data_IF_568178876572
#
_entry.id   IF_568178876572
#
_cell.length_a   1.000
_cell.length_b   1.000
_cell.length_c   1.000
_cell.angle_alpha   90.00
_cell.angle_beta   90.00
_cell.angle_gamma   90.00
#
_symmetry.space_group_name_H-M   'P 1'
#
loop_
_entity.id
_entity.type
_entity.pdbx_description
1 polymer ?
#
# COMPACT_ATOMS: atom_id res chain seq x y z
N UNK A 1 -24.05 19.61 8.85
CA UNK A 1 -23.00 19.19 9.35
C UNK A 1 -22.40 18.97 7.36
N UNK A 2 -21.31 19.12 7.04
CA UNK A 2 -21.25 18.56 5.73
C UNK A 2 -20.81 17.24 6.11
N UNK A 3 -21.23 16.31 4.64
CA UNK A 3 -21.11 14.67 4.54
C UNK A 3 -19.38 14.19 4.87
N UNK A 4 -18.53 14.68 3.92
CA UNK A 4 -17.05 14.40 4.41
C UNK A 4 -16.73 15.08 5.66
N UNK A 5 -17.22 16.01 6.37
CA UNK A 5 -16.91 15.79 8.23
C UNK A 5 -17.15 14.85 9.16
N UNK A 6 -18.50 14.47 8.70
CA UNK A 6 -19.28 13.49 9.30
C UNK A 6 -18.37 12.52 9.15
N UNK A 7 -18.20 11.81 8.14
CA UNK A 7 -16.79 10.14 7.66
C UNK A 7 -15.55 11.05 8.30
N UNK A 8 -15.03 11.92 8.10
CA UNK A 8 -13.95 12.41 9.13
C UNK A 8 -13.89 12.00 10.58
N UNK A 9 -14.76 12.41 11.15
CA UNK A 9 -15.61 12.03 12.25
C UNK A 9 -15.24 10.52 12.44
N UNK A 10 -16.11 9.67 11.83
CA UNK A 10 -15.88 8.21 12.24
C UNK A 10 -14.34 8.13 12.26
N UNK A 11 -13.50 8.13 11.40
CA UNK A 11 -12.20 7.96 11.25
C UNK A 11 -11.70 8.15 12.59
N UNK A 12 -11.90 9.59 13.01
CA UNK A 12 -11.39 10.15 14.49
C UNK A 12 -12.03 9.56 15.96
N UNK A 13 -12.80 9.19 16.04
CA UNK A 13 -14.24 8.55 17.34
C UNK A 13 -13.98 7.39 16.94
N UNK A 14 -14.72 6.95 16.03
CA UNK A 14 -15.59 5.73 15.78
C UNK A 14 -14.51 4.59 15.71
N UNK A 15 -12.99 4.83 14.80
CA UNK A 15 -12.33 3.81 14.47
C UNK A 15 -11.07 4.60 15.28
N UNK A 16 -11.11 4.88 15.92
CA UNK A 16 -9.88 5.78 16.67
C UNK A 16 -8.89 5.03 17.21
N UNK A 17 -9.22 3.38 17.44
CA UNK A 17 -7.81 2.29 17.79
C UNK A 17 -7.63 1.71 16.72
N UNK A 18 -8.64 1.65 15.77
CA UNK A 18 -8.72 0.60 14.75
C UNK A 18 -7.51 0.90 13.60
N UNK A 19 -7.88 2.91 13.10
CA UNK A 19 -7.36 3.20 12.18
C UNK A 19 -6.40 4.23 12.59
N UNK A 20 -7.30 5.44 12.90
CA UNK A 20 -6.69 6.81 13.64
C UNK A 20 -4.97 5.90 14.38
N UNK A 21 -5.71 6.02 15.44
CA UNK A 21 -4.02 5.46 16.58
C UNK A 21 -3.19 4.67 15.76
N UNK A 22 -3.63 3.86 15.05
CA UNK A 22 -2.42 2.83 14.17
C UNK A 22 -1.72 4.06 13.11
N UNK A 23 -2.37 4.70 12.38
CA UNK A 23 -2.05 5.50 11.14
C UNK A 23 -0.83 6.33 12.21
N UNK A 24 -1.27 7.06 12.76
CA UNK A 24 -0.46 8.18 13.46
C UNK A 24 0.64 7.01 13.79
N UNK A 25 0.26 5.91 14.88
CA UNK A 25 2.05 5.30 15.03
C UNK A 25 2.54 4.96 13.79
N UNK A 26 2.01 4.34 13.12
CA UNK A 26 2.85 4.36 11.74
C UNK A 26 3.77 5.62 10.76
N UNK A 27 3.03 6.39 11.32
CA UNK A 27 3.78 7.64 10.43
C UNK A 27 4.62 7.82 11.18
N UNK A 28 5.00 7.73 12.77
CA UNK A 28 5.64 8.41 13.59
C UNK A 28 6.88 6.93 13.98
N UNK A 29 6.35 5.83 13.95
CA UNK A 29 7.67 4.86 14.02
C UNK A 29 8.43 4.38 12.99
N UNK A 30 7.90 4.78 11.77
CA UNK A 30 8.70 4.63 10.60
C UNK A 30 9.27 5.87 10.02
N UNK A 31 8.76 7.04 10.56
CA UNK A 31 9.01 8.47 10.16
C UNK A 31 8.92 8.57 8.66
N UNK A 32 7.66 7.92 7.96
CA UNK A 32 7.17 8.44 7.20
C UNK A 32 6.97 9.40 6.67
N UNK A 33 6.44 10.30 7.37
CA UNK A 33 6.20 11.92 6.94
C UNK A 33 6.85 12.80 7.96
N UNK A 34 7.92 13.96 7.32
CA UNK A 34 8.99 14.86 8.11
C UNK A 34 8.47 16.23 7.53
N UNK A 35 8.73 17.14 8.02
CA UNK A 35 8.62 18.76 8.17
C UNK A 35 8.98 18.61 6.48
N UNK A 36 8.62 19.72 6.04
CA UNK A 36 8.75 20.28 4.81
C UNK A 36 9.00 18.88 3.41
N UNK A 37 8.04 17.78 3.55
CA UNK A 37 7.60 17.04 2.85
C UNK A 37 7.15 17.57 1.89
N UNK A 38 7.20 17.04 0.42
CA UNK A 38 5.78 17.47 -0.45
C UNK A 38 5.72 16.12 -1.23
N UNK A 39 4.26 15.42 -0.64
CA UNK A 39 4.13 13.94 -0.77
C UNK A 39 3.10 13.93 -1.86
N UNK A 40 3.10 13.22 -3.06
CA UNK A 40 2.19 12.43 -3.84
C UNK A 40 1.75 11.58 -3.23
N UNK A 41 -0.01 11.47 -2.89
CA UNK A 41 -0.79 10.85 -1.99
C UNK A 41 -1.49 9.67 -3.65
N UNK A 42 -1.07 8.72 -3.96
CA UNK A 42 -1.55 7.79 -5.19
C UNK A 42 -3.09 7.06 -4.56
N UNK A 43 -4.34 8.26 -5.60
CA UNK A 43 -5.53 7.69 -5.59
C UNK A 43 -5.73 6.40 -6.88
N UNK A 44 -6.09 5.42 -6.01
CA UNK A 44 -6.31 4.51 -7.13
C UNK A 44 -8.08 3.98 -7.64
N UNK A 45 -8.74 4.75 -6.39
CA UNK A 45 -10.04 4.54 -6.45
C UNK A 45 -10.89 3.19 -5.74
N UNK A 46 -9.56 2.89 -5.12
CA UNK A 46 -10.27 1.76 -3.99
C UNK A 46 -10.51 2.49 -2.73
N UNK A 47 -10.82 1.64 -1.56
CA UNK A 47 -11.20 2.08 -0.37
C UNK A 47 -10.31 2.59 0.47
N UNK A 48 -9.03 1.60 0.38
CA UNK A 48 -7.59 2.01 1.11
C UNK A 48 -7.18 3.37 0.52
N UNK A 49 -7.03 3.57 -0.57
CA UNK A 49 -6.18 4.98 -0.49
C UNK A 49 -6.98 6.02 -0.83
N UNK A 50 -8.72 6.27 -0.83
CA UNK A 50 -9.33 7.13 -0.24
C UNK A 50 -9.03 7.47 1.84
N UNK A 51 -9.38 5.98 2.14
CA UNK A 51 -8.99 5.95 3.59
C UNK A 51 -7.71 6.77 3.79
N UNK A 52 -6.58 6.49 3.14
CA UNK A 52 -5.38 7.16 3.27
C UNK A 52 -5.28 8.45 3.44
N UNK A 53 -5.93 8.93 1.99
CA UNK A 53 -6.00 10.51 1.79
C UNK A 53 -6.84 11.10 2.43
N UNK A 54 -7.61 10.72 3.29
CA UNK A 54 -8.57 10.74 4.77
C UNK A 54 -7.50 11.19 5.69
N UNK A 55 -6.71 10.28 6.00
CA UNK A 55 -5.94 10.39 7.13
C UNK A 55 -4.80 11.35 7.12
N UNK A 56 -4.12 11.34 6.07
CA UNK A 56 -3.34 12.38 5.62
C UNK A 56 -3.55 13.86 5.60
N UNK A 57 -4.68 13.90 4.92
CA UNK A 57 -5.58 15.59 5.40
C UNK A 57 -5.49 15.88 6.55
N UNK A 58 -5.85 15.10 7.24
CA UNK A 58 -6.34 14.72 9.16
C UNK A 58 -5.28 15.70 9.78
N UNK A 59 -3.55 14.91 9.27
CA UNK A 59 -2.53 15.10 10.06
C UNK A 59 -2.13 16.56 9.28
N UNK A 60 -2.04 16.55 7.90
CA UNK A 60 -1.95 18.00 7.38
C UNK A 60 -2.38 19.40 8.47
N UNK A 61 -3.74 18.85 8.84
CA UNK A 61 -4.64 20.04 9.52
C UNK A 61 -4.54 20.17 10.69
N UNK A 62 -4.61 19.26 11.47
CA UNK A 62 -4.31 18.83 13.19
C UNK A 62 -2.93 17.89 13.66
N UNK A 63 -1.86 18.21 12.77
CA UNK A 63 -0.70 17.68 12.80
C UNK A 63 0.65 18.53 13.53
N UNK A 64 1.55 18.41 13.93
CA UNK A 64 2.68 19.33 15.07
C UNK A 64 3.41 19.54 13.18
N UNK A 65 3.51 18.85 12.01
CA UNK A 65 4.83 18.63 11.28
C UNK A 65 4.16 19.00 10.11
N UNK A 66 4.64 20.27 9.22
CA UNK A 66 3.82 20.78 8.31
C UNK A 66 4.59 20.18 6.91
N UNK A 67 3.66 20.16 6.28
CA UNK A 67 4.14 19.45 4.40
C UNK A 67 2.97 19.55 3.84
N UNK A 68 3.54 19.65 2.27
CA UNK A 68 2.81 19.74 1.45
C UNK A 68 2.30 18.23 0.90
N UNK A 69 0.92 18.13 0.27
CA UNK A 69 0.02 16.77 0.08
C UNK A 69 -0.53 16.93 -1.74
N UNK A 70 -0.39 16.55 -2.58
CA UNK A 70 -1.21 16.25 -3.76
C UNK A 70 -1.49 14.81 -4.12
N UNK A 71 -3.09 15.02 -3.99
CA UNK A 71 -3.48 14.02 -4.38
C UNK A 71 -4.13 13.89 -5.90
N UNK A 72 -3.28 12.44 -6.48
CA UNK A 72 -3.36 12.08 -7.99
C UNK A 72 -4.00 10.60 -8.38
N UNK A 73 -4.46 10.71 -9.20
CA UNK A 73 -4.98 9.46 -10.28
C UNK A 73 -4.48 9.86 -11.09
N UNK A 74 -4.20 8.29 -11.02
CA UNK A 74 -3.62 7.54 -12.19
C UNK A 74 -4.24 7.10 -13.59
N UNK A 75 -4.82 7.58 -14.68
CA UNK A 75 -5.89 6.54 -15.30
C UNK A 75 -5.34 6.16 -16.54
N UNK A 76 -4.93 5.00 -16.30
CA UNK A 76 -4.38 3.82 -17.50
C UNK A 76 -5.31 3.51 -18.47
N UNK A 77 -6.43 3.96 -18.71
CA UNK A 77 -7.24 3.60 -19.53
C UNK A 77 -8.24 2.86 -18.85
N UNK A 78 -9.20 3.43 -17.80
CA UNK A 78 -10.29 2.96 -17.02
C UNK A 78 -11.64 3.01 -17.84
N UNK A 79 -12.78 2.02 -17.89
CA UNK A 79 -13.71 2.90 -17.89
C UNK A 79 -14.42 3.91 -17.57
N UNK A 80 -14.69 4.58 -18.23
CA UNK A 80 -15.74 5.94 -18.11
C UNK A 80 -16.32 6.01 -16.66
N UNK A 81 -16.95 5.02 -16.82
CA UNK A 81 -18.00 4.83 -15.43
C UNK A 81 -16.99 4.55 -14.05
N UNK A 82 -15.63 4.12 -14.04
CA UNK A 82 -15.10 4.30 -12.76
C UNK A 82 -14.11 5.01 -12.95
N UNK A 83 -13.81 6.30 -13.37
CA UNK A 83 -13.63 7.42 -13.39
C UNK A 83 -14.88 8.44 -12.66
N UNK A 84 -15.49 8.09 -13.07
CA UNK A 84 -16.56 9.01 -12.95
C UNK A 84 -16.78 8.71 -11.23
N UNK A 85 -16.87 7.23 -10.68
CA UNK A 85 -17.03 6.93 -9.53
C UNK A 85 -15.98 7.40 -8.60
N UNK A 86 -14.79 7.38 -9.09
CA UNK A 86 -13.48 7.75 -8.20
C UNK A 86 -13.62 9.50 -8.30
N UNK A 87 -14.09 10.15 -9.14
CA UNK A 87 -14.74 11.81 -9.07
C UNK A 87 -15.92 12.30 -8.20
N UNK A 88 -16.62 10.97 -8.27
CA UNK A 88 -17.76 11.28 -7.31
C UNK A 88 -17.25 10.76 -5.92
N UNK A 89 -16.79 9.61 -5.33
CA UNK A 89 -15.99 9.59 -4.61
C UNK A 89 -15.02 10.74 -3.78
N UNK A 90 -14.55 11.42 -4.79
CA UNK A 90 -13.18 12.23 -4.28
C UNK A 90 -14.24 13.41 -3.86
N UNK A 91 -15.29 14.19 -4.48
CA UNK A 91 -15.97 14.72 -4.53
C UNK A 91 -16.76 14.59 -2.79
N UNK A 92 -17.52 13.78 -2.62
CA UNK A 92 -17.57 13.15 -1.58
C UNK A 92 -16.94 13.37 -0.12
N UNK A 93 -15.86 12.52 -0.62
CA UNK A 93 -15.08 12.93 0.53
C UNK A 93 -13.96 14.12 0.75
N UNK A 94 -14.36 15.23 -0.07
CA UNK A 94 -13.66 16.30 0.09
C UNK A 94 -12.03 16.46 -0.31
N UNK A 95 -11.79 15.44 -1.35
CA UNK A 95 -10.61 15.14 -1.77
C UNK A 95 -10.05 16.25 -2.89
N UNK A 96 -9.09 16.90 -3.05
CA UNK A 96 -8.86 17.55 -4.12
C UNK A 96 -8.08 16.35 -5.17
N UNK A 97 -8.12 15.78 -5.88
CA UNK A 97 -7.87 14.80 -7.16
C UNK A 97 -7.25 15.71 -8.01
N UNK A 98 -6.27 15.42 -8.51
CA UNK A 98 -5.62 15.83 -9.98
C UNK A 98 -5.67 14.19 -11.09
N UNK A 99 -6.24 14.10 -11.70
CA UNK A 99 -6.07 13.29 -12.94
C UNK A 99 -5.20 13.34 -13.91
N UNK A 100 -4.58 12.54 -14.22
CA UNK A 100 -3.88 12.54 -15.37
C UNK A 100 -3.99 10.69 -16.45
N UNK A 101 -3.86 10.95 -17.19
CA UNK A 101 -4.24 9.78 -18.46
C UNK A 101 -2.86 9.72 -18.91
N UNK A 102 -3.16 8.11 -18.78
CA UNK A 102 -1.50 7.40 -19.37
C UNK A 102 -2.64 6.26 -20.54
N UNK A 103 -1.47 6.04 -21.32
CA UNK A 103 -1.76 4.71 -22.78
C UNK A 103 -2.03 3.56 -22.12
N UNK A 104 -1.42 3.30 -20.69
CA UNK A 104 -0.98 2.44 -20.51
C UNK A 104 -1.83 0.60 -20.70
N UNK A 105 -2.57 1.31 -20.79
CA UNK A 105 -3.65 -0.19 -21.35
C UNK A 105 -3.73 -0.84 -22.76
N UNK A 106 -3.47 -0.02 -23.24
CA UNK A 106 -3.64 0.29 -24.91
C UNK A 106 -2.39 -0.48 -25.08
N UNK A 107 -0.96 0.22 -24.73
CA UNK A 107 -0.02 -0.72 -24.68
C UNK A 107 0.44 -1.85 -24.53
N UNK A 108 -0.40 -1.97 -23.21
CA UNK A 108 -0.14 -3.43 -22.53
C UNK A 108 -0.86 -4.72 -23.57
N UNK A 109 -2.07 -4.31 -24.08
CA UNK A 109 -3.24 -4.93 -24.86
C UNK A 109 -2.29 -5.42 -26.15
N UNK A 110 -1.48 -4.23 -27.23
CA UNK A 110 -1.14 -4.80 -28.27
C UNK A 110 0.42 -5.13 -28.19
N UNK A 111 1.01 -4.90 -26.74
CA UNK A 111 1.78 -5.95 -26.61
C UNK A 111 2.07 -7.41 -26.35
N UNK A 112 2.57 -8.32 -27.12
CA UNK A 112 2.21 -9.72 -26.71
C UNK A 112 3.33 -10.21 -25.67
N UNK A 113 3.32 -10.21 -24.30
CA UNK A 113 3.96 -10.42 -24.00
C UNK A 113 3.24 -11.24 -22.64
N UNK A 114 4.32 -12.34 -22.67
CA UNK A 114 3.98 -13.31 -21.59
C UNK A 114 3.74 -13.23 -20.22
N UNK A 115 3.84 -12.13 -19.41
CA UNK A 115 3.46 -11.39 -18.10
C UNK A 115 3.25 -9.81 -18.28
N UNK A 116 1.57 -9.80 -18.65
CA UNK A 116 1.11 -8.35 -18.74
C UNK A 116 0.96 -7.30 -17.90
N UNK A 117 0.74 -8.33 -16.91
CA UNK A 117 0.42 -7.77 -15.09
C UNK A 117 1.76 -7.09 -14.68
N UNK A 118 2.86 -7.97 -15.16
CA UNK A 118 3.57 -7.27 -14.67
C UNK A 118 4.88 -6.11 -15.30
N UNK A 119 4.13 -6.33 -16.55
CA UNK A 119 4.42 -5.03 -17.53
C UNK A 119 3.74 -3.92 -17.41
N UNK A 120 2.22 -3.72 -16.94
CA UNK A 120 1.61 -3.31 -16.92
C UNK A 120 1.79 -2.19 -15.43
N UNK A 121 2.39 -3.27 -14.50
CA UNK A 121 3.11 -2.38 -12.89
C UNK A 121 4.17 -1.73 -13.08
N UNK A 122 4.95 -2.22 -14.21
CA UNK A 122 6.34 -1.43 -14.09
C UNK A 122 6.39 -0.24 -14.92
N UNK A 123 5.21 -0.07 -15.61
CA UNK A 123 4.54 1.27 -16.33
C UNK A 123 4.10 1.92 -15.23
N UNK A 124 2.88 1.58 -14.60
CA UNK A 124 2.44 2.73 -13.30
C UNK A 124 3.99 2.94 -12.62
N UNK A 125 4.63 2.47 -12.31
CA UNK A 125 5.58 2.79 -11.62
C UNK A 125 6.30 3.47 -12.48
N UNK A 126 6.46 3.92 -13.82
CA UNK A 126 7.24 4.89 -14.20
C UNK A 126 7.00 5.85 -14.54
N UNK A 127 5.21 6.01 -14.62
CA UNK A 127 4.33 6.99 -14.55
C UNK A 127 4.13 7.89 -13.39
N UNK A 128 4.08 7.28 -12.33
CA UNK A 128 3.42 7.52 -10.89
C UNK A 128 5.45 8.15 -10.77
N UNK A 129 6.54 7.48 -11.34
CA UNK A 129 7.15 8.45 -10.72
C UNK A 129 7.76 9.56 -11.12
N UNK A 130 7.82 9.77 -12.82
CA UNK A 130 7.82 10.92 -13.35
C UNK A 130 6.50 12.33 -13.37
N UNK A 131 5.29 11.93 -12.66
CA UNK A 131 4.56 12.55 -12.26
C UNK A 131 4.58 13.29 -10.82
N UNK A 132 5.49 12.42 -9.86
CA UNK A 132 6.10 12.81 -8.87
C UNK A 132 7.48 13.76 -8.74
N UNK A 133 7.86 13.80 -9.52
CA UNK A 133 9.05 14.74 -10.01
C UNK A 133 8.44 16.06 -10.57
N UNK A 134 6.98 15.69 -11.69
CA UNK A 134 6.67 17.02 -12.52
C UNK A 134 5.83 17.84 -11.07
N UNK A 135 5.58 17.49 -10.18
CA UNK A 135 5.05 18.18 -9.14
C UNK A 135 5.92 18.30 -7.59
N UNK A 136 7.63 18.45 -7.81
CA UNK A 136 8.50 18.60 -6.76
C UNK A 136 8.01 18.15 -5.67
N UNK A 137 7.65 16.52 -5.58
CA UNK A 137 7.37 15.59 -4.53
C UNK A 137 8.82 14.96 -4.23
N UNK A 138 8.91 14.65 -3.31
CA UNK A 138 10.23 13.82 -2.82
C UNK A 138 9.97 12.38 -2.16
N UNK A 139 8.37 12.32 -1.68
CA UNK A 139 7.49 11.38 -1.38
C UNK A 139 6.38 10.89 -2.62
N UNK A 140 6.27 10.09 -2.23
CA UNK A 140 4.81 8.43 -2.80
C UNK A 140 4.13 8.44 -2.08
N UNK A 141 2.91 8.37 -1.66
CA UNK A 141 2.07 8.01 -0.79
C UNK A 141 1.38 6.31 -1.49
N UNK A 142 1.36 5.09 -0.87
CA UNK A 142 0.59 4.26 -1.70
C UNK A 142 -0.24 3.54 -0.29
N UNK A 143 -1.17 3.09 -0.93
CA UNK A 143 -2.52 3.01 0.03
C UNK A 143 -1.76 0.86 0.69
N UNK A 144 -0.78 0.68 0.54
CA UNK A 144 -0.93 -0.40 1.10
C UNK A 144 -1.58 -1.07 3.19
N UNK A 145 -2.01 -1.64 2.79
CA UNK A 145 -2.09 -2.26 4.44
C UNK A 145 -1.55 -3.54 4.97
N UNK A 146 -1.88 -3.56 6.52
CA UNK A 146 -1.32 -4.46 6.88
C UNK A 146 -1.42 -6.05 6.36
N UNK A 147 -2.59 -6.28 6.12
CA UNK A 147 -2.31 -7.98 5.04
C UNK A 147 -2.37 -7.37 4.35
N UNK A 148 -1.67 -6.46 3.34
CA UNK A 148 -0.68 -6.89 2.00
C UNK A 148 0.66 -7.17 2.75
N UNK A 149 1.20 -6.29 3.50
CA UNK A 149 2.80 -7.12 4.18
C UNK A 149 2.54 -8.37 4.35
N UNK A 150 1.51 -8.67 5.55
CA UNK A 150 1.76 -10.47 5.72
C UNK A 150 1.41 -11.14 4.49
N UNK A 151 0.18 -11.21 3.50
CA UNK A 151 0.40 -11.27 2.50
C UNK A 151 2.09 -11.78 1.54
N UNK A 152 2.51 -10.70 1.61
CA UNK A 152 3.70 -10.80 1.12
C UNK A 152 4.73 -11.30 1.61
N UNK A 153 4.78 -11.53 2.56
CA UNK A 153 5.79 -12.34 3.46
C UNK A 153 5.31 -13.60 3.34
N UNK A 154 4.34 -13.98 3.26
CA UNK A 154 3.69 -15.54 3.30
C UNK A 154 4.30 -15.82 1.77
N UNK A 155 3.74 -15.09 0.89
CA UNK A 155 4.56 -15.37 -0.79
C UNK A 155 5.26 -15.64 -1.07
N UNK A 156 6.46 -15.03 -0.28
CA UNK A 156 7.70 -15.00 -0.32
C UNK A 156 8.33 -16.28 0.24
N UNK A 157 7.98 -16.48 1.37
CA UNK A 157 8.69 -18.05 2.12
C UNK A 157 8.32 -18.88 1.54
N UNK A 158 6.75 -19.02 1.19
CA UNK A 158 6.30 -20.22 0.42
C UNK A 158 6.20 -20.51 -0.87
N UNK A 159 7.00 -19.22 -1.83
CA UNK A 159 7.33 -19.31 -3.72
C UNK A 159 8.07 -18.90 -3.49
N UNK A 160 8.43 -18.37 -2.73
CA UNK A 160 9.89 -17.38 -3.25
C UNK A 160 11.21 -17.95 -2.76
N UNK A 161 11.02 -18.60 -1.60
CA UNK A 161 12.53 -19.74 -0.68
C UNK A 161 13.13 -18.44 -0.34
N UNK A 162 12.36 -17.31 0.01
CA UNK A 162 13.42 -15.82 0.85
C UNK A 162 11.91 -15.48 2.23
N UNK A 163 12.66 -14.87 2.73
CA UNK A 163 12.06 -14.02 4.64
C UNK A 163 12.16 -12.92 3.88
N UNK A 164 11.22 -12.23 3.01
CA UNK A 164 11.20 -10.53 3.14
C UNK A 164 9.44 -10.04 3.47
N UNK A 165 9.74 -8.85 3.31
CA UNK A 165 8.01 -8.08 3.29
C UNK A 165 8.16 -6.77 2.17
N UNK A 166 7.49 -6.31 2.18
CA UNK A 166 6.67 -4.90 1.78
C UNK A 166 7.64 -3.88 2.82
N UNK A 167 8.61 -3.14 2.28
CA UNK A 167 9.33 -1.49 3.21
C UNK A 167 8.46 -0.54 3.73
N UNK A 168 8.03 -0.32 5.01
CA UNK A 168 7.27 1.18 5.05
C UNK A 168 7.66 2.26 4.70
N UNK A 169 8.91 2.56 4.30
CA UNK A 169 9.62 3.31 3.16
C UNK A 169 10.78 2.70 2.28
N UNK A 170 10.73 3.15 1.07
CA UNK A 170 11.64 2.82 0.53
C UNK A 170 12.43 3.46 -0.79
N UNK A 171 13.76 4.62 -0.62
CA UNK A 171 14.28 5.05 -1.40
C UNK A 171 14.20 4.35 -2.80
N UNK A 172 13.77 5.05 -3.93
CA UNK A 172 13.80 4.89 -5.00
C UNK A 172 15.19 4.41 -5.89
N UNK A 173 15.72 3.31 -6.33
CA UNK A 173 16.73 3.05 -7.38
C UNK A 173 16.92 4.05 -8.41
N UNK A 174 15.46 3.99 -9.24
CA UNK A 174 15.85 4.67 -10.86
C UNK A 174 15.96 6.31 -10.58
N UNK A 175 14.89 6.75 -9.53
CA UNK A 175 14.57 8.33 -9.34
C UNK A 175 15.12 8.69 -8.23
N UNK A 176 16.32 9.89 -7.89
CA UNK A 176 17.26 10.28 -7.22
C UNK A 176 16.05 11.24 -6.45
N UNK A 177 15.89 11.38 -5.06
CA UNK A 177 15.50 12.16 -4.05
C UNK A 177 14.39 12.03 -3.80
N UNK A 178 13.82 10.67 -4.21
CA UNK A 178 12.11 9.85 -4.44
C UNK A 178 12.47 8.84 -3.59
N UNK A 179 11.01 8.85 -2.27
CA UNK A 179 11.05 8.01 -1.18
C UNK A 179 9.30 7.29 -1.51
N UNK A 180 9.38 6.23 -1.46
CA UNK A 180 8.08 5.24 -1.38
C UNK A 180 7.76 5.41 -0.05
N UNK A 181 6.42 5.59 0.12
CA UNK A 181 5.93 5.17 1.68
C UNK A 181 4.37 4.77 1.69
N UNK A 182 4.44 3.86 2.97
CA UNK A 182 2.94 3.01 3.03
C UNK A 182 2.05 3.52 4.75
N UNK A 183 1.77 4.26 4.41
CA UNK A 183 1.04 4.82 5.99
C UNK A 183 -0.15 3.89 6.20
N UNK A 184 -0.84 3.30 5.79
CA UNK A 184 -1.49 2.31 5.95
C UNK A 184 -1.51 0.59 7.06
N UNK A 185 0.51 0.24 6.79
CA UNK A 185 0.74 -0.37 7.16
C UNK A 185 0.25 -1.41 8.24
N UNK A 186 0.06 -0.38 9.67
CA UNK A 186 -0.42 -1.05 10.84
C UNK A 186 -1.91 -1.35 10.83
N UNK A 187 -2.82 -0.52 9.39
CA UNK A 187 -4.50 -0.67 9.59
C UNK A 187 -4.89 -2.15 9.18
N UNK A 188 -5.69 -2.85 9.30
CA UNK A 188 -5.57 -4.18 8.87
C UNK A 188 -7.21 -3.85 7.66
N UNK A 189 -7.01 -4.64 6.65
CA UNK A 189 -8.45 -4.43 5.90
C UNK A 189 -9.90 -4.51 6.14
N UNK A 190 -9.83 -5.46 7.39
CA UNK A 190 -11.02 -5.84 7.94
C UNK A 190 -11.73 -4.35 8.36
N UNK A 191 -10.39 -3.51 9.56
CA UNK A 191 -11.18 -2.24 9.93
C UNK A 191 -11.21 -0.85 8.53
N UNK A 192 -10.74 -0.88 7.55
CA UNK A 192 -11.25 0.22 6.39
C UNK A 192 -12.43 -0.46 5.57
N UNK A 193 -12.74 -2.07 5.23
CA UNK A 193 -14.16 -2.17 5.15
C UNK A 193 -14.88 -1.97 6.16
N UNK A 194 -14.96 -1.87 7.26
CA UNK A 194 -16.23 -1.69 8.20
C UNK A 194 -16.37 -0.08 8.20
N UNK A 195 -15.26 0.75 8.02
CA UNK A 195 -15.25 1.95 7.83
C UNK A 195 -16.18 2.73 6.60
N UNK A 196 -15.58 1.73 5.67
CA UNK A 196 -16.59 2.02 4.31
C UNK A 196 -17.44 1.77 4.27
N UNK A 197 -18.31 0.75 4.66
CA UNK A 197 -19.38 0.28 4.95
C UNK A 197 -20.18 0.96 6.00
N UNK A 198 -19.87 2.02 7.03
CA UNK A 198 -20.67 2.41 8.30
C UNK A 198 -20.60 4.01 7.45
N UNK A 199 -19.85 4.14 6.51
CA UNK A 199 -20.34 5.18 5.99
C UNK A 199 -20.88 5.15 4.65
N UNK A 200 -21.50 4.25 4.53
CA UNK A 200 -22.30 3.77 2.90
C UNK A 200 -21.42 4.21 1.64
N UNK A 201 -20.07 4.23 1.40
CA UNK A 201 -18.86 4.57 0.79
C UNK A 201 -19.37 3.29 -0.34
N UNK A 202 -19.33 3.08 -1.57
CA UNK A 202 -18.92 2.46 -2.92
C UNK A 202 -17.40 2.95 -3.18
N UNK A 203 -16.43 2.05 -3.67
CA UNK A 203 -15.35 1.82 -4.44
C UNK A 203 -15.46 0.97 -5.61
N UNK A 204 -14.21 1.39 -6.43
CA UNK A 204 -14.08 0.43 -6.96
C UNK A 204 -13.07 -0.93 -6.61
N UNK A 205 -13.97 -2.32 -6.50
CA UNK A 205 -13.41 -3.11 -6.46
C UNK A 205 -12.32 -3.32 -6.98
N UNK A 206 -12.14 -3.88 -8.64
CA UNK A 206 -10.93 -4.03 -9.55
C UNK A 206 -11.50 -3.21 -11.08
N UNK A 207 -10.35 -2.08 -10.89
CA UNK A 207 -11.08 -1.39 -12.44
C UNK A 207 -10.11 -1.57 -13.70
N UNK A 208 -8.91 -2.84 -13.65
CA UNK A 208 -8.16 -3.26 -14.54
C UNK A 208 -9.26 -4.06 -15.64
N UNK A 209 -8.94 -4.37 -16.75
CA UNK A 209 -9.50 -5.07 -17.67
C UNK A 209 -8.89 -6.46 -17.93
N UNK A 210 -7.40 -6.45 -17.88
CA UNK A 210 -6.63 -7.70 -17.40
C UNK A 210 -7.52 -8.72 -16.45
N UNK A 211 -7.75 -8.50 -15.58
CA UNK A 211 -8.22 -9.26 -14.29
C UNK A 211 -9.51 -9.59 -14.60
N UNK A 212 -10.27 -9.00 -15.63
CA UNK A 212 -11.07 -9.74 -16.39
C UNK A 212 -11.47 -10.60 -17.06
N UNK A 213 -10.43 -10.52 -18.19
CA UNK A 213 -9.99 -11.40 -19.62
C UNK A 213 -9.04 -12.20 -19.34
N UNK A 214 -7.77 -11.76 -18.95
CA UNK A 214 -6.44 -12.29 -19.26
C UNK A 214 -5.70 -13.03 -17.48
N UNK A 215 -5.55 -14.36 -17.19
CA UNK A 215 -4.57 -14.81 -16.68
C UNK A 215 -3.67 -13.79 -15.74
N UNK A 216 -3.96 -13.18 -14.90
CA UNK A 216 -3.52 -13.40 -13.54
C UNK A 216 -3.91 -14.35 -12.65
N UNK A 217 -4.46 -15.52 -12.70
CA UNK A 217 -4.98 -16.19 -12.30
C UNK A 217 -4.40 -16.90 -11.15
N UNK A 218 -2.84 -17.64 -11.94
CA UNK A 218 -2.55 -17.68 -11.12
C UNK A 218 -1.62 -16.89 -9.64
N UNK A 219 -1.28 -15.47 -10.16
CA UNK A 219 -0.77 -14.71 -8.88
C UNK A 219 -1.87 -14.67 -8.04
N UNK A 220 -2.98 -14.19 -8.51
CA UNK A 220 -4.17 -13.79 -7.78
C UNK A 220 -4.75 -15.14 -6.99
N UNK A 221 -4.61 -16.17 -7.83
CA UNK A 221 -5.21 -17.51 -6.98
C UNK A 221 -4.40 -17.60 -6.04
N UNK A 222 -2.96 -17.24 -5.87
CA UNK A 222 -1.55 -17.12 -4.80
C UNK A 222 -2.25 -16.46 -3.65
N UNK A 223 -2.31 -15.23 -4.30
CA UNK A 223 -2.61 -14.64 -2.88
C UNK A 223 -4.09 -14.62 -2.22
N UNK A 224 -4.77 -14.85 -3.29
CA UNK A 224 -6.24 -15.84 -2.62
C UNK A 224 -6.02 -16.92 -1.61
N UNK A 225 -5.20 -17.67 -1.36
CA UNK A 225 -4.43 -18.83 -1.06
C UNK A 225 -4.22 -18.27 0.21
N UNK A 226 -3.19 -17.48 0.43
CA UNK A 226 -3.11 -16.73 1.24
C UNK A 226 -3.52 -16.06 2.31
N UNK A 227 -4.55 -15.29 1.60
CA UNK A 227 -5.94 -15.08 2.66
C UNK A 227 -6.32 -15.89 3.28
N UNK A 228 -6.87 -17.07 2.27
CA UNK A 228 -7.08 -18.62 3.21
C UNK A 228 -6.53 -18.97 4.04
N UNK A 229 -5.34 -19.00 4.05
CA UNK A 229 -4.77 -19.72 5.03
C UNK A 229 -4.57 -18.57 6.08
N UNK A 230 -4.43 -17.78 6.44
CA UNK A 230 -4.49 -16.74 7.52
C UNK A 230 -5.76 -16.75 7.86
N UNK A 231 -7.39 -16.66 6.96
CA UNK A 231 -8.18 -17.14 7.69
C UNK A 231 -8.48 -18.19 8.34
N UNK A 232 -8.56 -18.98 7.66
CA UNK A 232 -7.91 -20.10 8.57
C UNK A 232 -7.26 -20.28 9.97
N UNK A 233 -5.96 -20.00 10.11
CA UNK A 233 -4.83 -19.99 10.99
C UNK A 233 -5.93 -19.02 12.19
N UNK A 234 -6.71 -17.89 11.50
CA UNK A 234 -7.19 -16.99 12.84
C UNK A 234 -8.63 -17.41 13.69
N UNK A 235 -8.81 -18.73 13.15
CA UNK A 235 -9.75 -19.64 14.23
C UNK A 235 -9.51 -20.16 15.03
N UNK A 236 -7.89 -20.61 15.14
CA UNK A 236 -7.03 -21.32 16.54
C UNK A 236 -6.15 -20.08 17.06
N UNK A 237 -5.81 -19.13 16.36
CA UNK A 237 -5.16 -17.84 16.77
C UNK A 237 -5.60 -16.98 16.55
N UNK A 238 -5.79 -16.23 17.11
CA UNK A 238 -6.54 -14.66 16.44
C UNK A 238 -5.74 -13.78 16.52
N UNK A 239 -4.16 -13.99 16.80
CA UNK A 239 -3.73 -13.05 17.13
C UNK A 239 -2.47 -13.45 15.74
N UNK A 240 -3.03 -14.58 15.01
CA UNK A 240 -1.74 -15.28 13.85
C UNK A 240 -1.22 -13.92 13.03
N UNK A 241 -1.99 -12.67 12.63
CA UNK A 241 -1.23 -11.57 11.30
C UNK A 241 -0.96 -10.96 12.23
N UNK A 242 -0.93 -10.19 13.89
CA UNK A 242 -0.01 -9.58 14.63
C UNK A 242 1.15 -10.17 14.45
N UNK A 243 0.86 -11.71 14.90
CA UNK A 243 2.63 -12.80 15.04
C UNK A 243 3.33 -12.90 13.60
N UNK A 244 2.61 -13.09 12.74
CA UNK A 244 3.08 -12.58 11.27
C UNK A 244 4.08 -11.45 10.70
N UNK A 245 3.74 -10.04 11.22
CA UNK A 245 4.12 -9.18 11.16
C UNK A 245 5.02 -8.59 12.29
N UNK A 246 4.69 -8.71 13.54
CA UNK A 246 5.70 -8.68 14.58
C UNK A 246 7.33 -9.57 14.07
N UNK A 247 6.91 -10.60 13.72
CA UNK A 247 8.72 -11.68 13.26
C UNK A 247 8.88 -11.07 12.46
N UNK A 248 8.79 -10.00 11.68
CA UNK A 248 9.45 -9.26 10.45
C UNK A 248 10.50 -8.41 11.35
N UNK A 249 10.04 -7.89 12.73
CA UNK A 249 10.66 -6.79 13.25
C UNK A 249 11.85 -7.46 14.45
N UNK A 250 11.15 -8.88 14.72
CA UNK A 250 11.71 -9.41 15.87
C UNK A 250 12.63 -10.77 14.90
N UNK A 251 13.35 -10.77 14.34
CA UNK A 251 14.73 -11.63 13.30
C UNK A 251 15.27 -12.34 14.63
N UNK A 252 15.94 -13.47 15.33
CA UNK A 252 16.57 -14.04 15.62
C UNK A 252 17.79 -14.51 14.90
N UNK A 253 18.79 -13.42 14.49
CA UNK A 253 19.83 -13.61 13.87
C UNK A 253 20.71 -15.40 14.62
N UNK A 254 21.18 -15.72 15.87
CA UNK A 254 21.46 -16.89 16.11
C UNK A 254 20.62 -17.81 15.90
N UNK A 255 19.09 -18.05 15.55
CA UNK A 255 18.53 -19.26 14.80
C UNK A 255 18.15 -19.22 13.43
N UNK A 256 18.82 -18.36 12.78
CA UNK A 256 18.98 -18.39 11.09
C UNK A 256 19.99 -19.36 10.33
N UNK A 257 19.65 -19.94 9.71
CA UNK A 257 20.78 -20.75 8.66
C UNK A 257 21.65 -20.03 7.84
N UNK A 258 21.61 -18.59 7.61
CA UNK A 258 22.13 -17.67 6.81
C UNK A 258 20.79 -16.18 6.44
N UNK A 259 21.78 -15.74 6.52
CA UNK A 259 21.39 -13.78 5.65
C UNK A 259 21.85 -13.76 4.16
N UNK A 260 21.47 -12.48 3.39
CA UNK A 260 22.02 -11.54 2.61
C UNK A 260 21.42 -10.67 2.77
N UNK A 261 22.87 -9.47 2.66
CA UNK A 261 22.23 -8.06 2.64
C UNK A 261 23.27 -7.66 1.64
N UNK A 262 22.70 -6.76 0.81
CA UNK A 262 22.96 -5.87 -0.13
C UNK A 262 24.06 -7.13 -1.21
N UNK A 263 23.80 -7.82 -1.85
CA UNK A 263 23.70 -8.93 -2.72
C UNK A 263 25.15 -10.03 -1.70
N UNK A 264 25.49 -9.75 -0.30
CA UNK A 264 26.50 -10.66 0.04
C UNK A 264 25.66 -11.37 0.88
N UNK A 265 26.19 -12.58 0.80
CA UNK A 265 25.44 -13.75 1.63
C UNK A 265 26.48 -14.38 2.60
N UNK A 266 25.79 -14.04 4.11
CA UNK A 266 26.17 -15.21 5.07
C UNK A 266 25.65 -16.26 5.63
N UNK A 267 26.61 -17.53 5.88
CA UNK A 267 26.30 -18.22 6.33
C UNK A 267 26.22 -18.43 8.30
N UNK A 268 25.59 -19.34 8.79
CA UNK A 268 25.68 -19.60 10.13
C UNK A 268 27.28 -19.67 10.65
N UNK A 269 27.57 -20.85 9.54
CA UNK A 269 29.09 -21.11 9.70
C UNK A 269 30.39 -20.17 9.76
N UNK A 270 29.91 -19.25 9.43
CA UNK A 270 30.98 -17.82 8.96
C UNK A 270 30.78 -16.85 10.63
N UNK A 271 29.44 -17.36 11.55
CA UNK A 271 29.39 -16.45 12.54
C UNK A 271 30.01 -17.73 13.71
N UNK A 272 29.57 -18.78 13.14
CA UNK A 272 30.15 -20.13 14.27
C UNK A 272 30.65 -19.99 15.61
N UNK A 273 32.12 -19.70 15.12
CA UNK A 273 33.60 -20.03 16.04
C UNK A 273 33.79 -18.66 16.77
N UNK A 274 33.01 -17.56 16.22
CA UNK A 274 33.08 -16.35 17.11
C UNK A 274 32.25 -15.49 17.85
N UNK A 275 31.57 -17.11 18.05
CA UNK A 275 30.62 -17.08 19.88
C UNK A 275 31.31 -17.61 20.87
N UNK A 276 32.71 -17.84 21.02
CA UNK A 276 33.01 -18.49 21.92
C UNK A 276 33.51 -17.76 23.24
#
# INVERSE_FOLDING_TARGET
>A
MERYREIERTIIKNYRKEIWSKFVKGVSDYELIQENDNIMVCISGGKDSFLMAKCIQEIQRHGKIKFNAHYVVMNPGYAEKNIKLIEENAKTLNVPIEVFNTDIFNIVTNLDSKSPCYLCARMRRGYLYNKAKELGCNKIALGHHANDFIETTLLSIFYGCEVKTMMPKLHSDNFEGLELIRPLLLIREEDIISWAKRNDLTFINCACKFTEQVHSKEEVSKRKEMKELIRKMKETNPNVEQNIFKALENVNMNCILGWHKDGEKTSFLDEYDKRS
#
